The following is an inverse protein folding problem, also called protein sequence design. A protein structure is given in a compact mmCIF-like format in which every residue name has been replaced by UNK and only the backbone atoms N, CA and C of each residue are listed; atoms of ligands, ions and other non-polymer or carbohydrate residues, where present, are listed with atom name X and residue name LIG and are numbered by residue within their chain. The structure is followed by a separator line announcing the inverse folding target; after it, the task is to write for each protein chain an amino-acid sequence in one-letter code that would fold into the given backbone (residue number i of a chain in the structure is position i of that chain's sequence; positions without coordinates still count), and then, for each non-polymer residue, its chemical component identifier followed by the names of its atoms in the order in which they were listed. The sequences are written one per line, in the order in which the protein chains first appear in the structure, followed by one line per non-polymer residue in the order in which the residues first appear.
data_IF_838474926393
#
_entry.id   IF_838474926393
#
_cell.length_a   1.000
_cell.length_b   1.000
_cell.length_c   1.000
_cell.angle_alpha   90.00
_cell.angle_beta   90.00
_cell.angle_gamma   90.00
#
_symmetry.space_group_name_H-M   'P 1'
#
loop_
_entity.id
_entity.type
_entity.pdbx_description
1 polymer ?
#
# COMPACT_ATOMS: atom_id res chain seq x y z
N UNK A 1 28.07 21.12 -13.07
CA UNK A 1 28.32 20.46 -12.18
C UNK A 1 26.71 20.16 -11.69
N UNK A 2 25.96 18.86 -11.57
CA UNK A 2 24.91 18.99 -11.33
C UNK A 2 24.69 18.29 -9.90
N UNK A 3 23.95 19.33 -9.10
CA UNK A 3 23.89 18.66 -7.72
C UNK A 3 22.43 18.06 -7.52
N UNK A 4 23.05 16.42 -7.42
CA UNK A 4 21.69 15.67 -6.94
C UNK A 4 21.15 16.08 -5.34
N UNK A 5 19.51 16.50 -5.76
CA UNK A 5 19.07 16.63 -4.37
C UNK A 5 18.69 15.45 -3.43
N UNK A 6 19.79 15.64 -2.23
CA UNK A 6 19.51 14.53 -1.15
C UNK A 6 17.96 14.73 -0.93
N UNK A 7 17.28 13.42 -1.13
CA UNK A 7 16.63 13.01 -0.45
C UNK A 7 16.34 12.79 1.07
N UNK A 8 15.60 13.73 2.02
CA UNK A 8 16.14 13.62 3.51
C UNK A 8 14.86 11.88 4.00
N UNK A 9 16.22 11.08 3.90
CA UNK A 9 15.16 9.72 4.85
C UNK A 9 14.62 10.44 5.93
N UNK A 10 13.27 10.24 6.33
CA UNK A 10 12.71 9.78 7.51
C UNK A 10 13.40 8.99 8.32
N UNK A 11 13.98 9.42 9.75
CA UNK A 11 13.86 8.48 10.56
C UNK A 11 12.94 7.10 11.21
N UNK A 12 13.75 6.07 10.50
CA UNK A 12 12.90 4.86 11.28
C UNK A 12 12.70 5.02 13.24
N UNK A 13 11.74 4.81 13.49
CA UNK A 13 11.37 4.43 14.85
C UNK A 13 10.95 3.90 15.82
N UNK A 14 10.40 3.46 14.44
CA UNK A 14 9.17 2.03 15.28
C UNK A 14 10.65 0.28 14.69
N UNK A 15 10.61 -0.10 15.44
CA UNK A 15 11.00 -1.73 15.58
C UNK A 15 10.00 -3.08 14.87
N UNK A 16 10.79 -3.39 14.32
CA UNK A 16 9.75 -4.74 13.29
C UNK A 16 10.92 -5.79 13.80
N UNK A 17 10.17 -6.92 15.00
CA UNK A 17 10.99 -7.86 15.26
C UNK A 17 10.82 -9.15 14.56
N UNK A 18 11.73 -9.36 13.78
CA UNK A 18 11.60 -10.52 12.53
C UNK A 18 12.54 -12.04 13.09
N UNK A 19 11.83 -13.08 12.76
CA UNK A 19 12.63 -14.14 12.98
C UNK A 19 12.39 -15.28 11.58
N UNK A 20 13.96 -15.84 11.13
CA UNK A 20 14.48 -16.21 9.89
C UNK A 20 15.41 -17.52 10.13
N UNK A 21 15.15 -18.31 9.19
CA UNK A 21 16.13 -19.89 9.38
C UNK A 21 17.37 -19.48 8.54
N UNK A 22 18.45 -19.91 8.90
CA UNK A 22 19.46 -19.76 8.22
C UNK A 22 20.03 -19.45 6.56
N UNK A 23 19.46 -20.73 5.99
CA UNK A 23 18.50 -20.34 4.70
C UNK A 23 17.68 -19.63 4.16
N UNK A 24 16.68 -18.77 4.25
CA UNK A 24 15.96 -17.85 4.46
C UNK A 24 16.86 -15.95 4.25
N UNK A 25 17.79 -16.51 5.91
CA UNK A 25 18.78 -15.86 6.22
C UNK A 25 19.67 -15.04 5.02
N UNK A 26 20.55 -16.23 4.48
CA UNK A 26 21.46 -16.15 3.47
C UNK A 26 21.16 -15.91 2.04
N UNK A 27 19.58 -16.55 1.23
CA UNK A 27 18.81 -15.77 0.47
C UNK A 27 18.29 -14.41 0.07
N UNK A 28 17.90 -14.05 1.22
CA UNK A 28 18.04 -12.59 1.41
C UNK A 28 19.10 -11.75 1.64
N UNK A 29 19.95 -12.17 2.10
CA UNK A 29 21.43 -11.39 2.36
C UNK A 29 22.08 -11.46 0.87
N UNK A 30 22.02 -12.31 0.63
CA UNK A 30 22.79 -12.63 -0.98
C UNK A 30 21.54 -11.50 -2.41
N UNK A 31 20.30 -11.48 -2.14
CA UNK A 31 19.40 -10.65 -2.72
C UNK A 31 19.62 -9.41 -2.77
N UNK A 32 20.07 -9.16 -1.24
CA UNK A 32 20.19 -7.52 -0.94
C UNK A 32 21.51 -6.94 -1.57
N UNK A 33 22.62 -7.87 -1.38
CA UNK A 33 23.65 -7.83 -1.75
C UNK A 33 23.87 -7.58 -3.79
N UNK A 34 22.80 -8.17 -3.92
CA UNK A 34 23.11 -7.47 -5.95
C UNK A 34 22.59 -6.20 -6.01
N UNK A 35 21.59 -5.96 -5.51
CA UNK A 35 21.14 -4.46 -5.63
C UNK A 35 21.45 -3.00 -4.63
N UNK A 36 23.39 -4.14 -4.06
CA UNK A 36 24.22 -3.02 -3.25
C UNK A 36 22.78 -2.65 -2.26
N UNK A 37 21.97 -3.15 -1.23
CA UNK A 37 21.22 -2.48 -0.58
C UNK A 37 21.48 -3.76 1.00
N UNK A 38 21.47 -2.74 2.42
CA UNK A 38 22.06 -3.72 3.68
C UNK A 38 20.57 -4.50 3.62
N UNK A 39 20.36 -5.53 4.28
CA UNK A 39 19.66 -6.72 4.87
C UNK A 39 18.10 -5.90 5.07
N UNK A 40 17.90 -5.03 6.10
CA UNK A 40 17.12 -3.83 6.55
C UNK A 40 16.46 -3.26 6.33
N UNK A 41 17.12 -2.52 4.84
CA UNK A 41 16.24 -1.60 3.51
C UNK A 41 15.99 -2.67 2.87
N UNK A 42 16.65 -3.46 2.42
CA UNK A 42 15.80 -4.45 1.63
C UNK A 42 15.12 -4.92 1.93
N UNK A 43 14.77 -5.89 3.14
CA UNK A 43 13.82 -6.80 3.76
C UNK A 43 12.46 -5.09 3.48
N UNK A 44 12.68 -3.86 4.72
CA UNK A 44 11.56 -3.27 4.68
C UNK A 44 10.96 -2.64 3.12
N UNK A 45 12.11 -2.41 2.58
CA UNK A 45 11.29 -1.90 1.11
C UNK A 45 10.67 -2.63 0.11
N UNK A 46 10.93 -4.11 -0.28
CA UNK A 46 9.98 -5.03 -0.53
C UNK A 46 8.71 -5.58 0.34
N UNK A 47 8.82 -5.45 1.82
CA UNK A 47 7.50 -5.76 2.29
C UNK A 47 6.57 -4.71 2.43
N UNK A 48 6.79 -3.75 2.32
CA UNK A 48 6.22 -1.85 2.33
C UNK A 48 5.35 -1.78 0.81
N UNK A 49 6.27 -1.98 -0.01
CA UNK A 49 5.77 -2.02 -1.49
C UNK A 49 5.23 -3.44 -1.49
N UNK A 50 4.98 -4.66 -1.39
CA UNK A 50 4.41 -5.97 -1.50
C UNK A 50 2.66 -5.52 -0.64
N UNK A 51 3.00 -4.70 0.43
CA UNK A 51 1.89 -4.54 1.90
C UNK A 51 0.90 -3.57 1.32
N UNK A 52 1.42 -2.79 0.40
CA UNK A 52 1.07 -1.27 -0.58
C UNK A 52 0.16 -2.07 -2.08
N UNK A 53 0.63 -3.23 -2.30
CA UNK A 53 0.32 -3.61 -3.65
C UNK A 53 -1.17 -5.11 -3.08
N UNK A 54 -0.35 -5.49 -2.16
CA UNK A 54 -2.05 -6.39 -1.48
C UNK A 54 -2.74 -5.50 -0.66
N UNK A 55 -2.95 -4.85 0.04
CA UNK A 55 -4.20 -3.36 0.11
C UNK A 55 -4.50 -2.39 -1.17
N UNK A 56 -3.82 -2.54 -2.23
CA UNK A 56 -4.76 -2.25 -3.95
C UNK A 56 -5.01 -2.79 -4.18
N UNK A 57 -4.50 -4.38 -3.73
CA UNK A 57 -5.34 -5.17 -4.93
C UNK A 57 -6.64 -5.69 -4.56
N UNK A 58 -7.27 -5.05 -3.30
CA UNK A 58 -8.51 -5.21 -3.03
C UNK A 58 -9.96 -4.65 -3.60
N UNK A 59 -9.42 -4.35 -4.89
CA UNK A 59 -10.08 -3.64 -5.98
C UNK A 59 -11.44 -4.59 -7.07
N UNK A 60 -11.06 -5.91 -6.96
CA UNK A 60 -12.00 -7.08 -7.56
C UNK A 60 -12.87 -7.45 -6.83
N UNK A 61 -14.28 -6.39 -7.11
CA UNK A 61 -15.20 -7.42 -6.26
C UNK A 61 -15.88 -8.39 -7.84
N UNK A 62 -15.75 -9.47 -7.28
CA UNK A 62 -16.47 -10.19 -8.62
C UNK A 62 -18.29 -10.42 -8.10
N UNK A 63 -19.09 -10.32 -8.91
CA UNK A 63 -20.47 -9.97 -8.57
C UNK A 63 -20.62 -11.34 -9.85
N UNK A 64 -22.34 -11.86 -9.23
CA UNK A 64 -22.51 -12.62 -10.29
C UNK A 64 -23.33 -11.69 -10.74
N UNK A 65 -24.23 -11.83 -12.03
CA UNK A 65 -25.24 -11.35 -13.06
C UNK A 65 -26.55 -10.78 -12.32
N UNK A 66 -26.56 -10.69 -11.06
CA UNK A 66 -27.96 -10.63 -10.16
C UNK A 66 -26.91 -9.05 -9.21
N UNK A 67 -25.83 -9.56 -8.70
CA UNK A 67 -25.19 -8.52 -7.91
C UNK A 67 -24.26 -7.64 -8.45
N UNK A 68 -24.28 -8.00 -10.27
CA UNK A 68 -23.75 -6.80 -10.85
C UNK A 68 -24.80 -5.52 -11.51
N UNK A 69 -26.36 -6.08 -11.82
CA UNK A 69 -27.64 -5.37 -12.00
C UNK A 69 -27.90 -4.93 -10.97
N UNK A 70 -27.86 -4.89 -10.18
CA UNK A 70 -28.60 -4.22 -8.58
C UNK A 70 -27.00 -3.41 -7.99
N UNK A 71 -25.64 -3.38 -8.42
CA UNK A 71 -24.76 -2.44 -8.26
C UNK A 71 -25.10 -1.10 -9.21
N UNK A 72 -25.33 -1.63 -10.51
CA UNK A 72 -25.73 -0.71 -11.52
C UNK A 72 -26.36 0.26 -11.52
N UNK A 73 -27.57 -0.39 -11.12
CA UNK A 73 -29.10 0.26 -10.76
C UNK A 73 -29.19 1.35 -9.73
N UNK A 74 -27.95 0.71 -8.18
CA UNK A 74 -27.50 1.67 -7.35
C UNK A 74 -26.50 2.59 -7.39
N UNK A 75 -25.95 2.39 -8.59
CA UNK A 75 -24.62 3.25 -9.32
C UNK A 75 -25.22 4.31 -9.95
N UNK A 76 -26.67 4.04 -10.68
CA UNK A 76 -26.70 4.99 -11.75
C UNK A 76 -27.91 5.76 -11.41
N UNK A 77 -28.41 5.53 -9.99
CA UNK A 77 -29.23 6.18 -8.84
C UNK A 77 -29.11 7.62 -8.34
N UNK A 78 -30.03 8.60 -8.47
CA UNK A 78 -29.72 10.20 -7.97
C UNK A 78 -29.48 9.83 -6.46
N UNK A 79 -27.77 10.36 -5.96
CA UNK A 79 -27.55 10.16 -4.73
C UNK A 79 -28.75 11.04 -3.84
N UNK A 80 -29.90 10.41 -2.97
CA UNK A 80 -30.72 10.86 -2.04
C UNK A 80 -30.14 11.64 -1.00
N UNK A 81 -29.10 10.97 -0.19
CA UNK A 81 -28.48 11.64 1.02
C UNK A 81 -27.88 12.50 0.79
N UNK A 82 -28.49 14.12 0.91
CA UNK A 82 -27.51 15.35 1.14
C UNK A 82 -26.69 15.48 1.95
N UNK A 83 -27.17 15.35 3.64
CA UNK A 83 -26.62 15.69 4.55
C UNK A 83 -25.23 14.43 4.93
N UNK A 84 -25.20 12.99 4.19
CA UNK A 84 -24.35 12.66 4.98
C UNK A 84 -23.34 12.60 3.23
N UNK A 85 -23.53 13.37 1.95
CA UNK A 85 -22.83 13.47 1.28
C UNK A 85 -22.27 14.86 1.60
N UNK A 86 -22.92 15.91 2.13
CA UNK A 86 -21.89 17.24 2.68
C UNK A 86 -20.98 16.84 3.94
N UNK A 87 -21.31 15.70 4.73
CA UNK A 87 -20.64 15.23 5.98
C UNK A 87 -19.25 14.80 5.24
N UNK A 88 -19.30 13.65 4.50
CA UNK A 88 -18.09 13.11 3.74
C UNK A 88 -17.03 14.16 2.41
N UNK A 89 -17.89 14.49 2.12
CA UNK A 89 -16.70 16.08 1.14
C UNK A 89 -15.96 17.09 2.58
N UNK A 90 -16.87 17.14 3.61
CA UNK A 90 -15.96 17.75 4.92
C UNK A 90 -14.96 16.77 5.78
N UNK A 91 -14.77 15.71 4.83
CA UNK A 91 -13.59 14.66 5.83
C UNK A 91 -12.53 15.36 5.14
N UNK A 92 -11.38 15.84 5.98
CA UNK A 92 -10.16 15.53 5.91
C UNK A 92 -9.84 14.31 5.41
N UNK A 93 -8.74 14.06 4.04
CA UNK A 93 -8.69 13.11 3.65
C UNK A 93 -7.55 12.74 4.51
N UNK A 94 -7.05 11.60 5.11
CA UNK A 94 -5.73 11.23 6.01
C UNK A 94 -4.22 11.27 5.13
N UNK A 95 -4.29 11.09 3.61
CA UNK A 95 -3.42 10.87 2.60
C UNK A 95 -2.70 12.61 2.43
N UNK A 96 -3.01 13.49 3.08
CA UNK A 96 -2.94 14.92 2.54
C UNK A 96 -2.08 15.35 3.91
#
# INVERSE_FOLDING_TARGET
MSTAASVRKIPRENQINIRATDEERAVIDYAASLVNKNRTDFIIELAYQEAKNIILDQRLFVLDNEGYDSFITQLEAPVQNAEGRERLMAVKPEWK
#
